data_IF_588475139911
#
_entry.id   IF_588475139911
#
_cell.length_a   1.000
_cell.length_b   1.000
_cell.length_c   1.000
_cell.angle_alpha   90.00
_cell.angle_beta   90.00
_cell.angle_gamma   90.00
#
_symmetry.space_group_name_H-M   'P 1'
#
loop_
_entity.id
_entity.type
_entity.pdbx_description
1 polymer ?
#
# COMPACT_ATOMS: atom_id res chain seq x y z
N UNK A 1 -0.32 7.16 -7.08
CA UNK A 1 -1.24 8.45 -6.38
C UNK A 1 -2.27 7.92 -5.21
N UNK A 2 -3.41 7.55 -5.99
CA UNK A 2 -4.11 6.95 -4.47
C UNK A 2 -3.99 6.44 -3.42
N UNK A 3 -3.10 5.52 -3.39
CA UNK A 3 -2.54 4.98 -2.23
C UNK A 3 -2.05 6.13 -1.24
N UNK A 4 -1.03 6.88 -1.79
CA UNK A 4 -0.21 7.92 -1.35
C UNK A 4 -1.43 8.73 -0.19
N UNK A 5 -1.81 9.37 -1.47
CA UNK A 5 -3.48 10.12 -0.87
C UNK A 5 -4.01 9.73 0.24
N UNK A 6 -4.56 8.49 0.12
CA UNK A 6 -5.37 7.50 1.50
C UNK A 6 -4.86 6.89 2.72
N UNK A 7 -3.13 7.16 2.26
CA UNK A 7 -2.79 6.38 3.45
C UNK A 7 -2.26 7.59 4.22
N UNK A 8 -1.88 8.66 3.38
CA UNK A 8 -0.63 9.62 4.38
C UNK A 8 -1.42 11.06 3.59
N UNK A 9 -2.65 11.49 3.43
CA UNK A 9 -3.45 12.56 3.24
C UNK A 9 -2.83 13.72 4.47
N UNK A 10 -3.03 13.28 5.45
CA UNK A 10 -2.67 14.10 6.38
C UNK A 10 -1.15 14.21 6.92
N UNK A 11 -0.37 13.40 6.59
CA UNK A 11 0.86 13.69 6.90
C UNK A 11 1.35 14.61 5.76
N UNK A 12 2.34 15.60 6.25
CA UNK A 12 3.81 16.20 5.41
C UNK A 12 4.18 15.43 4.72
N UNK A 13 4.85 16.73 3.23
CA UNK A 13 5.32 15.64 2.28
C UNK A 13 6.57 14.86 2.34
N UNK A 14 7.30 14.37 3.52
CA UNK A 14 8.13 13.80 3.60
C UNK A 14 7.40 12.29 4.24
N UNK A 15 6.10 12.60 4.75
CA UNK A 15 5.92 11.02 5.43
C UNK A 15 4.62 10.63 3.97
N UNK A 16 3.83 11.41 3.60
CA UNK A 16 3.61 10.82 1.92
C UNK A 16 4.62 9.94 1.37
N UNK A 17 5.98 10.62 1.07
CA UNK A 17 6.99 10.22 0.43
C UNK A 17 7.31 8.50 0.90
N UNK A 18 7.52 8.75 2.25
CA UNK A 18 8.04 7.44 3.21
C UNK A 18 7.07 5.95 2.78
N UNK A 19 5.65 7.02 2.45
CA UNK A 19 4.39 5.86 2.24
C UNK A 19 4.72 5.12 0.68
N UNK A 20 5.22 6.25 -0.10
CA UNK A 20 5.53 5.80 -1.12
C UNK A 20 6.83 4.50 -1.40
N UNK A 21 7.45 4.99 -0.62
CA UNK A 21 9.13 4.27 -0.77
C UNK A 21 8.92 2.99 0.05
N UNK A 22 7.54 2.58 0.64
CA UNK A 22 7.47 1.57 1.61
C UNK A 22 6.98 0.59 0.27
N UNK A 23 5.53 1.05 -0.79
CA UNK A 23 5.69 0.62 -2.13
C UNK A 23 6.73 0.40 -2.48
N UNK A 24 7.20 1.10 -3.26
CA UNK A 24 8.46 0.50 -4.20
C UNK A 24 9.37 -0.08 -3.66
N UNK A 25 9.74 -0.42 -2.18
CA UNK A 25 10.50 -1.27 -1.61
C UNK A 25 9.67 -2.73 -1.50
N UNK A 26 8.44 -2.77 -1.35
CA UNK A 26 7.69 -4.07 -1.21
C UNK A 26 7.89 -4.48 -3.09
N UNK A 27 7.41 -3.94 -3.98
CA UNK A 27 7.78 -4.33 -5.21
C UNK A 27 9.11 -4.77 -5.61
N UNK A 28 9.98 -4.51 -5.02
CA UNK A 28 11.39 -4.79 -5.18
C UNK A 28 11.38 -6.07 -4.52
N UNK A 29 11.01 -6.38 -3.48
CA UNK A 29 10.84 -7.53 -2.83
C UNK A 29 10.21 -9.03 -2.79
N UNK A 30 11.31 -10.37 -3.05
CA UNK A 30 10.24 -11.49 -3.61
C UNK A 30 9.67 -11.71 -2.34
N UNK A 31 8.79 -11.18 -1.24
CA UNK A 31 7.74 -11.39 -0.23
C UNK A 31 7.00 -10.86 -0.65
N UNK A 32 6.44 -9.97 -1.76
CA UNK A 32 5.60 -9.28 -2.17
C UNK A 32 5.21 -9.41 -3.59
N UNK A 33 3.72 -8.77 -4.24
CA UNK A 33 3.65 -8.91 -5.34
C UNK A 33 5.02 -7.69 -6.27
N UNK A 34 5.07 -8.19 -7.79
CA UNK A 34 6.22 -7.35 -8.32
C UNK A 34 6.01 -6.11 -8.69
N UNK A 35 4.88 -5.68 -8.87
CA UNK A 35 4.27 -4.42 -9.35
C UNK A 35 3.48 -3.38 -8.78
N UNK A 36 3.65 -2.02 -8.92
CA UNK A 36 2.68 -1.26 -7.85
C UNK A 36 1.42 -1.30 -7.65
N UNK A 37 0.37 -1.99 -9.03
CA UNK A 37 -0.66 -2.00 -8.70
C UNK A 37 -1.52 -2.95 -7.81
N UNK A 38 -0.58 -4.44 -8.05
CA UNK A 38 -0.60 -6.00 -7.02
C UNK A 38 -0.16 -5.42 -5.68
N UNK A 39 0.88 -4.50 -5.33
CA UNK A 39 1.09 -3.92 -3.86
C UNK A 39 0.22 -3.48 -3.14
N UNK A 40 -0.82 -2.58 -4.12
CA UNK A 40 -1.11 -1.36 -3.32
C UNK A 40 -3.17 -2.18 -3.30
N UNK A 41 -3.21 -3.27 -4.07
CA UNK A 41 -4.29 -4.19 -4.17
C UNK A 41 -3.97 -5.27 -3.39
N UNK A 42 -3.54 -6.01 -2.44
CA UNK A 42 -3.08 -6.90 -1.68
C UNK A 42 -4.13 -6.96 -0.90
N UNK A 43 -4.75 -8.14 -0.71
CA UNK A 43 -5.36 -8.99 0.24
C UNK A 43 -5.96 -10.26 -0.28
N UNK A 44 -7.30 -10.34 0.52
CA UNK A 44 -7.80 -11.80 0.57
C UNK A 44 -8.32 -11.92 -0.15
N UNK A 45 -8.72 -12.09 -1.40
CA UNK A 45 -9.95 -12.52 -2.25
C UNK A 45 -10.73 -13.68 -2.44
N UNK A 46 -11.91 -13.42 -2.66
CA UNK A 46 -13.14 -13.98 -2.94
C UNK A 46 -13.35 -14.62 -4.35
N UNK A 47 -13.56 -15.74 -5.19
CA UNK A 47 -14.32 -15.85 -6.29
C UNK A 47 -15.78 -15.67 -6.31
N UNK A 48 -15.96 -14.94 -7.40
CA UNK A 48 -17.59 -14.88 -7.68
C UNK A 48 -18.53 -15.97 -8.06
N UNK A 49 -19.64 -15.83 -7.40
CA UNK A 49 -20.77 -17.21 -7.61
C UNK A 49 -20.59 -17.25 -9.34
N UNK A 50 -20.86 -16.18 -9.93
CA UNK A 50 -20.97 -15.85 -11.30
C UNK A 50 -20.00 -16.99 -12.00
N UNK A 51 -18.66 -17.31 -11.62
CA UNK A 51 -17.73 -18.08 -12.46
C UNK A 51 -17.52 -19.17 -11.32
N UNK A 52 -17.67 -19.31 -9.90
CA UNK A 52 -17.41 -20.29 -9.00
C UNK A 52 -17.83 -21.69 -9.32
N UNK A 53 -19.62 -21.69 -9.82
CA UNK A 53 -20.22 -22.49 -10.74
C UNK A 53 -19.64 -23.58 -11.83
N UNK A 54 -18.83 -22.66 -12.11
CA UNK A 54 -17.94 -23.34 -13.28
C UNK A 54 -16.70 -24.06 -13.21
N UNK A 55 -16.75 -25.20 -12.81
CA UNK A 55 -15.52 -25.93 -12.32
C UNK A 55 -14.68 -26.09 -14.19
N UNK A 56 -14.97 -26.02 -15.08
CA UNK A 56 -14.30 -25.92 -16.26
C UNK A 56 -13.84 -24.50 -16.93
N UNK A 57 -13.92 -23.69 -16.26
CA UNK A 57 -13.28 -22.13 -16.17
C UNK A 57 -11.41 -22.03 -15.97
N UNK A 58 -10.80 -22.08 -16.72
CA UNK A 58 -9.26 -21.27 -16.37
C UNK A 58 -9.58 -20.15 -15.68
N UNK A 59 -8.50 -20.02 -14.89
CA UNK A 59 -8.40 -18.65 -13.71
C UNK A 59 -8.62 -17.76 -14.32
N UNK A 60 -8.22 -17.53 -16.08
CA UNK A 60 -7.81 -15.98 -16.70
C UNK A 60 -9.32 -15.84 -16.62
N UNK A 61 -10.33 -16.78 -16.90
CA UNK A 61 -11.76 -16.66 -16.89
C UNK A 61 -12.53 -15.88 -15.71
N UNK A 62 -12.02 -16.70 -14.49
CA UNK A 62 -12.18 -16.81 -13.38
C UNK A 62 -12.76 -14.66 -12.56
N UNK A 63 -13.98 -14.23 -11.70
CA UNK A 63 -13.54 -13.45 -11.24
C UNK A 63 -13.79 -13.35 -9.96
N UNK A 64 -12.51 -12.28 -9.29
CA UNK A 64 -12.23 -12.39 -7.84
C UNK A 64 -12.86 -10.88 -7.71
N UNK A 65 -12.90 -10.82 -5.98
CA UNK A 65 -13.33 -9.16 -5.64
C UNK A 65 -12.63 -9.81 -4.17
N UNK A 66 -12.27 -8.88 -3.79
CA UNK A 66 -11.59 -8.24 -2.42
C UNK A 66 -12.39 -8.75 -1.02
N UNK A 67 -12.07 -9.25 -0.46
CA UNK A 67 -12.71 -9.28 1.02
C UNK A 67 -12.91 -8.31 1.58
N UNK A 68 -13.73 -7.99 2.17
CA UNK A 68 -13.96 -6.32 2.72
C UNK A 68 -13.37 -6.58 4.07
N UNK A 69 -12.81 -5.05 4.32
CA UNK A 69 -11.41 -5.23 5.38
C UNK A 69 -10.75 -5.85 5.51
N UNK A 70 -10.11 -7.10 4.71
CA UNK A 70 -8.93 -7.97 4.47
C UNK A 70 -8.08 -7.04 3.61
N UNK A 71 -7.72 -6.21 3.11
CA UNK A 71 -6.59 -6.10 2.09
C UNK A 71 -5.40 -5.03 2.96
N UNK A 72 -4.22 -5.19 2.61
CA UNK A 72 -3.05 -4.18 2.87
C UNK A 72 -3.61 -2.85 3.35
N UNK A 73 -3.92 -2.31 2.14
CA UNK A 73 -4.36 -1.17 2.25
C UNK A 73 -5.81 -1.01 2.36
N UNK A 74 -6.08 -1.13 3.68
CA UNK A 74 -7.65 -0.75 4.09
C UNK A 74 -8.39 0.14 2.98
N UNK A 75 -7.98 1.26 2.79
CA UNK A 75 -8.75 2.03 1.45
C UNK A 75 -9.55 0.96 0.59
N UNK A 76 -8.36 0.20 -0.07
CA UNK A 76 -9.23 -0.41 -0.82
C UNK A 76 -10.05 -1.51 -1.03
N UNK A 77 -10.58 -1.93 -0.01
CA UNK A 77 -11.63 -2.82 0.20
C UNK A 77 -12.27 -2.57 1.41
N UNK A 78 -12.36 -1.50 1.66
CA UNK A 78 -13.43 -0.75 3.12
C UNK A 78 -14.61 -0.65 3.06
N UNK A 79 -15.26 -0.83 1.44
CA UNK A 79 -16.32 -0.46 1.25
C UNK A 79 -17.09 1.18 0.98
N UNK A 80 -16.17 2.40 0.56
CA UNK A 80 -16.22 3.33 0.62
C UNK A 80 -15.80 4.23 -0.62
N UNK A 81 -16.04 5.15 -0.97
CA UNK A 81 -15.84 5.96 -2.10
C UNK A 81 -14.10 6.15 -2.13
N UNK A 82 -13.48 5.77 -3.11
CA UNK A 82 -11.78 5.89 -3.12
C UNK A 82 -11.72 7.10 -3.74
N UNK A 83 -12.43 8.33 -4.25
CA UNK A 83 -12.59 9.34 -4.82
C UNK A 83 -11.94 10.51 -4.01
N UNK A 84 -11.11 10.73 -4.16
CA UNK A 84 -10.02 12.19 -3.54
C UNK A 84 -10.71 13.26 -3.26
N UNK A 85 -11.32 13.45 -1.94
CA UNK A 85 -12.50 15.02 -2.15
C UNK A 85 -10.88 16.06 -1.56
N UNK A 86 -9.99 16.00 -0.88
CA UNK A 86 -9.37 16.71 -0.32
C UNK A 86 -8.28 17.31 -1.69
N UNK A 87 -8.41 18.35 -2.71
CA UNK A 87 -7.68 18.35 -4.08
C UNK A 87 -6.20 19.00 -3.28
N UNK A 88 -6.14 19.71 -2.58
CA UNK A 88 -4.49 20.24 -2.49
C UNK A 88 -3.19 18.38 -1.68
N UNK A 89 -4.25 17.86 -1.60
CA UNK A 89 -3.21 16.46 -0.83
C UNK A 89 -3.72 15.58 -2.01
N UNK A 90 -4.28 15.29 -2.64
CA UNK A 90 -4.56 14.72 -3.99
C UNK A 90 -3.38 15.40 -5.19
N UNK A 91 -3.54 16.52 -5.28
CA UNK A 91 -2.02 17.25 -6.63
C UNK A 91 -1.10 16.85 -5.70
N UNK A 92 -0.47 16.45 -4.26
CA UNK A 92 0.83 17.12 -3.72
C UNK A 92 0.90 14.97 -4.11
N UNK A 93 -0.10 14.23 -3.73
CA UNK A 93 0.48 12.57 -4.39
C UNK A 93 0.23 12.38 -5.33
N UNK A 94 -0.54 13.20 -6.21
CA UNK A 94 -0.06 13.24 -8.00
C UNK A 94 1.34 13.20 -8.25
N UNK A 95 1.96 14.62 -8.02
CA UNK A 95 3.22 14.65 -7.89
C UNK A 95 4.33 14.02 -7.65
N UNK A 96 4.21 13.87 -6.24
CA UNK A 96 5.22 12.92 -5.84
C UNK A 96 5.12 11.41 -5.98
N UNK A 97 3.92 10.71 -6.45
CA UNK A 97 3.90 9.49 -7.67
C UNK A 97 4.84 9.46 -8.88
N UNK A 98 4.55 10.85 -9.82
CA UNK A 98 5.12 11.15 -10.96
C UNK A 98 6.51 11.19 -10.43
N UNK A 99 7.15 11.73 -9.28
CA UNK A 99 8.32 12.08 -9.34
C UNK A 99 9.23 10.71 -8.93
N UNK A 100 8.82 9.94 -8.18
CA UNK A 100 9.04 8.42 -7.76
C UNK A 100 8.93 7.52 -8.71
N UNK A 101 8.21 7.64 -10.07
CA UNK A 101 8.11 6.84 -10.73
C UNK A 101 8.91 7.11 -12.25
N UNK A 102 9.27 8.19 -12.21
CA UNK A 102 9.57 8.92 -13.64
C UNK A 102 11.09 9.14 -12.90
N UNK A 103 11.41 9.47 -12.34
CA UNK A 103 12.83 10.00 -11.65
C UNK A 103 13.08 9.31 -10.66
N UNK A 104 12.42 8.17 -10.25
CA UNK A 104 13.43 7.56 -8.81
C UNK A 104 13.70 8.88 -7.63
N UNK A 105 13.15 9.74 -7.95
CA UNK A 105 13.36 11.23 -6.61
C UNK A 105 12.52 10.41 -5.55
N UNK A 106 13.23 10.70 -4.03
CA UNK A 106 13.13 10.41 -2.87
C UNK A 106 12.57 8.77 -2.42
N UNK A 107 13.26 7.82 -3.39
CA UNK A 107 13.24 6.74 -2.87
C UNK A 107 14.71 6.32 -1.85
N UNK A 108 14.49 5.30 -0.95
CA UNK A 108 15.34 4.94 -0.17
C UNK A 108 15.07 5.77 1.29
N UNK A 109 14.33 6.21 0.98
CA UNK A 109 13.93 7.50 2.53
C UNK A 109 13.64 6.77 3.90
N UNK A 110 13.15 5.21 3.43
CA UNK A 110 12.67 4.59 4.56
C UNK A 110 14.05 3.65 4.75
N UNK A 111 15.41 3.61 3.70
CA UNK A 111 16.52 3.04 4.12
C UNK A 111 15.63 1.28 4.01
N UNK A 112 14.90 0.74 3.10
CA UNK A 112 14.21 -0.36 2.68
C UNK A 112 13.15 -0.74 3.85
N UNK A 113 12.33 0.08 4.28
CA UNK A 113 11.14 -0.45 5.04
C UNK A 113 10.18 -0.61 4.24
N UNK A 114 9.89 -1.85 4.37
CA UNK A 114 8.76 -2.45 3.68
C UNK A 114 7.17 -2.62 4.87
N UNK A 115 7.20 -2.00 5.80
CA UNK A 115 6.00 -1.91 7.01
C UNK A 115 6.26 -0.56 7.64
N UNK A 116 4.96 -0.21 8.05
CA UNK A 116 4.62 1.06 8.70
C UNK A 116 3.27 0.67 9.64
N UNK A 117 3.32 1.95 10.75
CA UNK A 117 1.88 1.78 11.41
C UNK A 117 1.96 2.81 11.63
N UNK A 118 1.03 3.98 12.06
CA UNK A 118 0.89 5.04 12.95
C UNK A 118 1.20 5.04 14.28
N UNK A 119 1.72 5.73 14.91
CA UNK A 119 2.60 6.13 16.13
C UNK A 119 1.58 5.71 17.54
N UNK A 120 0.19 5.96 16.96
CA UNK A 120 -0.52 5.91 18.29
C UNK A 120 -1.45 4.03 18.24
N UNK A 121 -0.62 3.48 16.96
CA UNK A 121 -0.95 2.05 16.89
C UNK A 121 0.30 1.04 17.42
N UNK A 122 -0.41 0.01 17.84
CA UNK A 122 1.16 -0.63 18.73
C UNK A 122 0.63 -2.27 18.44
N UNK A 123 1.07 -2.37 16.59
CA UNK A 123 0.55 -3.82 16.02
C UNK A 123 1.53 -5.16 16.40
N UNK A 124 0.99 -6.60 17.15
CA UNK A 124 1.82 -7.23 17.57
C UNK A 124 3.06 -7.75 16.36
N UNK A 125 3.26 -7.19 14.91
CA UNK A 125 3.98 -7.77 14.57
C UNK A 125 5.26 -7.18 14.27
N UNK A 126 5.02 -5.64 15.24
CA UNK A 126 6.39 -4.33 14.98
C UNK A 126 7.87 -5.03 15.64
N UNK A 127 7.11 -6.16 17.15
CA UNK A 127 7.82 -6.57 17.80
C UNK A 127 9.23 -8.19 17.21
N UNK A 128 8.63 -7.90 16.22
CA UNK A 128 9.49 -9.19 14.97
C UNK A 128 10.13 -8.66 13.93
N UNK A 129 10.31 -7.10 14.22
CA UNK A 129 10.62 -6.35 12.82
C UNK A 129 11.64 -5.31 13.22
N UNK A 130 12.56 -4.92 12.48
CA UNK A 130 13.72 -4.07 12.89
C UNK A 130 13.03 -2.46 12.60
N UNK A 131 13.17 -1.71 13.22
CA UNK A 131 12.57 -0.21 13.83
C UNK A 131 13.30 0.19 12.83
N UNK A 132 13.14 1.32 11.90
CA UNK A 132 14.52 2.14 10.72
C UNK A 132 14.49 3.34 11.16
N UNK A 133 12.70 3.95 10.89
CA UNK A 133 12.68 5.09 11.45
C UNK A 133 11.33 5.88 11.44
N UNK A 134 11.25 6.99 12.33
CA UNK A 134 9.73 7.33 12.48
C UNK A 134 9.93 8.77 11.55
N UNK A 135 9.09 8.91 10.69
CA UNK A 135 8.68 10.10 9.73
C UNK A 135 7.15 10.56 9.77
N UNK A 136 6.97 11.94 10.69
CA UNK A 136 5.46 12.51 10.96
C UNK A 136 4.88 11.12 12.17
N UNK A 137 3.78 11.14 11.81
CA UNK A 137 2.96 10.27 12.71
C UNK A 137 2.86 8.97 12.25
N UNK A 138 4.28 8.30 11.56
CA UNK A 138 4.53 6.52 11.60
C UNK A 138 5.50 6.20 11.39
N UNK A 139 5.69 5.33 12.25
CA UNK A 139 7.07 4.15 12.36
C UNK A 139 7.50 3.15 11.28
N UNK A 140 8.58 3.02 10.27
CA UNK A 140 8.37 2.51 9.32
C UNK A 140 9.62 1.33 9.88
N UNK A 141 9.73 0.34 9.19
CA UNK A 141 10.08 -1.20 9.78
C UNK A 141 10.22 -2.22 8.70
N UNK A 142 11.63 -3.24 8.52
CA UNK A 142 12.21 -3.64 8.11
C UNK A 142 12.11 -4.78 8.49
N UNK A 143 11.36 -6.15 7.32
CA UNK A 143 11.34 -7.42 7.51
C UNK A 143 12.47 -8.01 8.19
N UNK A 144 12.97 -8.71 8.82
CA UNK A 144 13.93 -9.83 9.51
C UNK A 144 13.97 -11.04 8.30
N UNK A 145 15.19 -11.12 7.63
CA UNK A 145 15.30 -12.11 6.74
C UNK A 145 16.25 -13.23 6.84
#
# INVERSE_FOLDING_TARGET
>A
ALNLYHEARSERTAGMWAVGDVTINRVKSISFPNTICNVVKQGRMYESWKTKRYPDLSEEERIYYPVKGKCQFSWWCDGKSDVPEELDSWYRALDIARLMIDSDIGLGLTDGADHYHADYIDPDWNDHMILITTIGNHKFYKSIR
#
